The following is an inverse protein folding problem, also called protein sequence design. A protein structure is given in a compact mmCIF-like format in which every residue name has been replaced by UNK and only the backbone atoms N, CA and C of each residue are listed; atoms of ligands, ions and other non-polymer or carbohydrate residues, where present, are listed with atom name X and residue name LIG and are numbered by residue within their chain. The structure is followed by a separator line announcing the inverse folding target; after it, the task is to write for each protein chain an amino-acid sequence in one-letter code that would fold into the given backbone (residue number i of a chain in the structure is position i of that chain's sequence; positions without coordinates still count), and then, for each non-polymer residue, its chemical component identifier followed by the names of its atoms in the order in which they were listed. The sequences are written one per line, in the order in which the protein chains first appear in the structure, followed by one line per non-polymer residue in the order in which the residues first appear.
data_IF_545354785569
#
_entry.id   IF_545354785569
#
_cell.length_a   1.000
_cell.length_b   1.000
_cell.length_c   1.000
_cell.angle_alpha   90.00
_cell.angle_beta   90.00
_cell.angle_gamma   90.00
#
_symmetry.space_group_name_H-M   'P 1'
#
loop_
_entity.id
_entity.type
_entity.pdbx_description
1 polymer ?
#
# COMPACT_ATOMS: atom_id res chain seq x y z
N UNK A 1 -6.50 15.90 -15.55
CA UNK A 1 -7.50 14.60 -15.27
C UNK A 1 -6.33 13.22 -15.62
N UNK A 2 -5.23 13.10 -15.86
CA UNK A 2 -4.90 12.12 -16.06
C UNK A 2 -4.56 10.82 -15.36
N UNK A 3 -5.47 9.92 -15.12
CA UNK A 3 -5.10 8.80 -15.33
C UNK A 3 -4.02 7.58 -13.89
N UNK A 4 -5.85 7.77 -13.20
CA UNK A 4 -5.66 7.41 -11.45
C UNK A 4 -5.13 5.87 -12.06
N UNK A 5 -4.31 5.12 -12.83
CA UNK A 5 -5.04 3.63 -12.87
C UNK A 5 -3.86 2.76 -12.87
N UNK A 6 -2.91 2.97 -11.97
CA UNK A 6 -1.85 1.87 -11.78
C UNK A 6 -1.93 0.57 -11.60
N UNK A 7 -3.47 0.60 -10.52
CA UNK A 7 -3.82 -0.58 -10.29
C UNK A 7 -4.93 -1.07 -10.60
N UNK A 8 -5.14 -0.63 -12.01
CA UNK A 8 -6.91 -0.83 -12.50
C UNK A 8 -7.41 -2.03 -12.55
N UNK A 9 -6.11 -2.93 -13.12
CA UNK A 9 -6.42 -4.35 -13.15
C UNK A 9 -6.06 -5.17 -11.60
N UNK A 10 -5.72 -4.68 -11.12
CA UNK A 10 -5.51 -5.20 -9.37
C UNK A 10 -6.74 -4.95 -8.67
N UNK A 11 -7.17 -5.35 -7.65
CA UNK A 11 -7.54 -5.37 -6.25
C UNK A 11 -6.87 -5.15 -4.93
N UNK A 12 -7.16 -4.67 -4.40
CA UNK A 12 -6.63 -4.25 -2.70
C UNK A 12 -7.48 -3.71 -1.85
N UNK A 13 -7.85 -4.16 -0.30
CA UNK A 13 -6.94 -5.87 -0.28
C UNK A 13 -7.18 -6.87 -1.03
N UNK A 14 -6.71 -8.20 -1.52
CA UNK A 14 -7.06 -9.21 -1.52
C UNK A 14 -8.04 -9.62 -1.65
N UNK A 15 -9.10 -10.04 -2.09
CA UNK A 15 -10.27 -10.82 -1.90
C UNK A 15 -10.42 -12.04 -1.05
N UNK A 16 -11.23 -11.60 0.03
CA UNK A 16 -11.24 -12.74 1.41
C UNK A 16 -10.84 -12.24 1.94
N UNK A 17 -10.21 -11.02 2.02
CA UNK A 17 -9.13 -10.29 3.52
C UNK A 17 -10.09 -10.07 4.51
N UNK A 18 -9.77 -10.35 5.72
CA UNK A 18 -8.50 -11.05 5.90
C UNK A 18 -8.32 -12.82 6.07
N UNK A 19 -9.36 -13.12 5.63
CA UNK A 19 -9.75 -14.62 6.04
C UNK A 19 -8.46 -14.96 4.79
N UNK A 20 -7.93 -15.31 3.70
CA UNK A 20 -7.69 -15.02 2.37
C UNK A 20 -5.82 -15.71 2.55
N UNK A 21 -5.86 -15.16 3.63
CA UNK A 21 -4.36 -15.10 4.46
C UNK A 21 -4.44 -15.83 5.44
N UNK A 22 -5.12 -16.58 6.04
CA UNK A 22 -5.22 -17.80 7.24
C UNK A 22 -5.71 -18.73 6.18
N UNK A 23 -6.13 -18.79 5.05
CA UNK A 23 -7.45 -20.17 4.49
C UNK A 23 -7.01 -20.57 3.04
N UNK A 24 -5.89 -19.56 2.37
CA UNK A 24 -5.14 -19.73 1.23
C UNK A 24 -3.85 -20.37 1.02
N UNK A 25 -3.93 -21.81 1.08
CA UNK A 25 -2.44 -22.01 0.75
C UNK A 25 -1.21 -21.51 -0.05
N UNK A 26 -1.82 -21.13 -1.33
CA UNK A 26 -1.31 -19.87 -2.33
C UNK A 26 -0.99 -18.69 -1.39
N UNK A 27 -1.92 -17.99 -0.92
CA UNK A 27 -1.61 -16.75 -0.42
C UNK A 27 -0.54 -16.98 0.78
N UNK A 28 -0.19 -17.98 1.62
CA UNK A 28 0.40 -17.65 2.88
C UNK A 28 1.67 -18.49 2.15
N UNK A 29 2.18 -18.97 1.03
CA UNK A 29 3.44 -19.40 0.34
C UNK A 29 3.57 -18.31 -0.53
N UNK A 30 2.78 -17.67 -1.14
CA UNK A 30 3.22 -16.39 -1.90
C UNK A 30 3.97 -15.11 -0.80
N UNK A 31 3.38 -14.88 -0.09
CA UNK A 31 3.49 -13.90 1.58
C UNK A 31 4.84 -14.54 2.27
N UNK A 32 5.13 -15.71 2.16
CA UNK A 32 6.43 -16.61 3.14
C UNK A 32 7.41 -16.14 1.90
N UNK A 33 7.33 -16.17 0.57
CA UNK A 33 8.47 -15.91 -0.49
C UNK A 33 8.63 -14.34 -0.85
N UNK A 34 7.65 -13.39 0.17
CA UNK A 34 8.40 -11.85 0.32
C UNK A 34 9.17 -11.50 1.36
N UNK A 35 9.28 -12.50 2.01
CA UNK A 35 10.03 -12.50 3.59
C UNK A 35 10.21 -11.10 3.87
N UNK A 36 8.50 -11.20 4.11
CA UNK A 36 7.94 -9.78 5.13
C UNK A 36 7.73 -10.20 6.32
N UNK A 37 8.14 -9.24 6.93
CA UNK A 37 8.19 -9.10 9.42
C UNK A 37 7.28 -9.07 9.69
N UNK A 38 6.47 -7.82 9.25
CA UNK A 38 5.20 -7.15 9.51
C UNK A 38 4.27 -7.17 8.10
N UNK A 39 3.11 -7.29 8.46
CA UNK A 39 1.61 -6.68 7.29
C UNK A 39 0.57 -6.19 8.20
N UNK A 40 0.22 -5.10 7.29
CA UNK A 40 -1.08 -4.80 8.12
C UNK A 40 -2.01 -3.96 6.77
N UNK A 41 -2.80 -4.11 7.20
CA UNK A 41 -3.98 -3.42 6.24
C UNK A 41 -3.91 -1.95 6.74
N UNK A 42 -3.73 -0.87 5.68
CA UNK A 42 -3.03 0.10 5.60
C UNK A 42 -4.27 1.16 4.98
N UNK A 43 -5.17 2.09 6.30
CA UNK A 43 -6.35 2.98 5.68
C UNK A 43 -5.96 3.59 5.22
N UNK A 44 -6.44 4.70 3.79
CA UNK A 44 -6.15 5.62 3.67
C UNK A 44 -5.85 6.85 4.97
N UNK A 45 -5.16 8.20 4.65
CA UNK A 45 -4.83 8.82 5.34
C UNK A 45 -6.44 10.06 5.82
N UNK A 46 -6.49 10.16 7.44
CA UNK A 46 -7.28 10.61 7.81
C UNK A 46 -7.41 11.88 7.13
N UNK A 47 -8.41 12.77 7.18
CA UNK A 47 -8.56 14.37 7.02
C UNK A 47 -7.65 15.19 8.25
N UNK A 48 -7.62 14.72 8.99
CA UNK A 48 -6.25 15.33 10.31
C UNK A 48 -4.97 15.15 9.62
N UNK A 49 -4.92 13.84 9.14
CA UNK A 49 -3.25 13.67 8.04
C UNK A 49 -2.86 14.26 7.24
N UNK A 50 -3.98 14.79 6.38
CA UNK A 50 -4.28 15.04 4.98
C UNK A 50 -3.63 16.97 5.24
N UNK A 51 -4.52 17.56 6.30
CA UNK A 51 -4.20 18.53 6.57
C UNK A 51 -2.78 18.42 7.09
N UNK A 52 -2.24 18.14 7.90
CA UNK A 52 -0.92 18.40 8.10
C UNK A 52 -0.11 18.16 6.67
N UNK A 53 -0.60 18.12 5.58
CA UNK A 53 0.63 17.54 4.39
C UNK A 53 -0.42 18.27 3.66
N UNK A 54 -1.48 19.15 3.87
CA UNK A 54 -2.10 20.14 2.62
C UNK A 54 -0.82 20.84 1.59
N UNK A 55 0.15 21.45 2.54
CA UNK A 55 0.75 22.20 1.93
C UNK A 55 1.83 21.21 0.74
N UNK A 56 2.35 20.66 0.93
CA UNK A 56 2.94 19.70 0.06
C UNK A 56 1.97 19.02 -1.32
N UNK A 57 0.58 18.83 -0.59
CA UNK A 57 -0.30 18.36 -1.77
C UNK A 57 -0.54 19.57 -2.88
N UNK A 58 -1.06 21.08 -2.36
CA UNK A 58 -0.70 22.19 -3.00
C UNK A 58 0.59 22.37 -4.10
N UNK A 59 1.37 21.89 -3.63
CA UNK A 59 2.44 21.84 -4.57
C UNK A 59 2.97 20.36 -5.41
N UNK A 60 2.18 19.91 -5.66
CA UNK A 60 1.86 19.03 -5.97
C UNK A 60 2.97 17.74 -5.84
N UNK A 61 3.38 17.67 -5.24
CA UNK A 61 4.32 16.79 -4.57
C UNK A 61 3.90 15.14 -4.45
N UNK A 62 2.97 15.33 -3.58
CA UNK A 62 2.44 14.06 -4.06
C UNK A 62 1.81 13.26 -5.05
N UNK A 63 2.64 12.39 -5.76
CA UNK A 63 2.38 11.83 -6.56
C UNK A 63 2.54 10.62 -6.92
N UNK A 64 2.50 9.99 -8.05
CA UNK A 64 2.35 8.22 -7.57
C UNK A 64 3.90 7.59 -7.46
N UNK A 65 4.87 8.29 -7.38
CA UNK A 65 5.89 7.54 -6.64
C UNK A 65 5.88 7.68 -5.07
N UNK A 66 5.52 6.51 -4.33
CA UNK A 66 5.29 6.51 -3.18
C UNK A 66 6.41 6.63 -1.87
N UNK A 67 7.72 6.39 -2.75
CA UNK A 67 9.06 6.73 -2.55
C UNK A 67 9.42 8.68 -2.08
N UNK A 68 8.96 8.88 -3.08
CA UNK A 68 9.19 10.41 -2.97
C UNK A 68 7.90 10.94 -2.04
N UNK A 69 6.80 10.55 -1.61
CA UNK A 69 6.10 11.11 -0.79
C UNK A 69 6.24 10.56 0.80
N UNK A 70 6.93 9.60 0.72
CA UNK A 70 7.12 9.01 2.23
C UNK A 70 8.20 10.28 2.71
N UNK A 71 9.59 10.43 1.62
CA UNK A 71 10.31 11.07 1.81
C UNK A 71 10.03 12.99 1.76
N UNK A 72 8.97 13.58 1.18
CA UNK A 72 8.27 14.80 1.22
C UNK A 72 7.98 14.93 2.80
N UNK A 73 6.86 13.58 3.36
CA UNK A 73 6.67 13.56 4.74
C UNK A 73 7.29 13.57 5.47
N UNK A 74 8.22 12.87 5.50
CA UNK A 74 9.06 12.45 6.26
C UNK A 74 10.09 13.89 6.66
N UNK A 75 10.10 14.88 5.69
CA UNK A 75 10.96 16.21 5.72
C UNK A 75 10.03 16.77 6.28
N UNK A 76 8.61 17.19 5.96
CA UNK A 76 7.35 18.02 6.54
C UNK A 76 7.07 17.60 8.81
N UNK A 77 7.06 16.21 8.22
CA UNK A 77 6.12 15.87 9.87
C UNK A 77 7.69 15.15 10.32
N UNK A 78 8.09 14.55 10.18
CA UNK A 78 9.52 13.96 10.88
C UNK A 78 9.70 12.40 10.87
N UNK A 79 8.41 12.30 10.17
CA UNK A 79 7.81 11.18 9.68
C UNK A 79 9.16 9.71 9.55
N UNK A 80 9.06 8.50 10.48
CA UNK A 80 9.37 7.39 9.76
C UNK A 80 9.47 6.93 8.21
N UNK A 81 9.91 6.96 7.27
CA UNK A 81 10.22 6.10 6.49
C UNK A 81 10.48 4.15 6.74
N UNK A 82 8.90 3.73 5.75
CA UNK A 82 9.31 2.41 5.96
C UNK A 82 9.18 2.04 4.42
N UNK A 83 10.28 0.39 4.65
CA UNK A 83 9.91 0.23 2.25
C UNK A 83 9.78 -1.34 2.88
N UNK A 84 8.50 -1.43 1.98
CA UNK A 84 8.63 -3.04 1.82
C UNK A 84 7.76 -3.61 0.27
N UNK A 85 6.81 -4.08 0.26
CA UNK A 85 5.99 -3.79 -0.83
C UNK A 85 4.04 -3.89 -0.54
N UNK A 86 3.52 -3.36 -1.53
CA UNK A 86 2.39 -3.42 -1.51
C UNK A 86 1.53 -4.43 -2.20
N UNK A 87 0.37 -5.54 -1.39
CA UNK A 87 0.06 -7.16 -2.04
C UNK A 87 -1.08 -6.58 -2.61
N UNK A 88 -1.11 -7.26 -3.65
CA UNK A 88 -2.23 -7.12 -4.56
C UNK A 88 -3.15 -8.41 -5.12
N UNK A 89 -3.98 -8.46 -5.56
CA UNK A 89 -4.45 -9.71 -6.13
C UNK A 89 -4.79 -9.39 -8.08
N UNK A 90 -4.73 -10.16 -8.96
CA UNK A 90 -5.20 -9.61 -10.02
C UNK A 90 -6.59 -9.86 -10.73
N UNK A 91 -7.59 -9.05 -10.53
CA UNK A 91 -8.63 -8.58 -10.77
C UNK A 91 -9.53 -10.02 -11.50
N UNK A 92 -8.27 -10.33 -12.75
CA UNK A 92 -9.03 -11.19 -13.59
C UNK A 92 -9.90 -11.19 -14.58
N UNK A 93 -10.60 -9.49 -14.55
CA UNK A 93 -11.47 -8.78 -15.23
C UNK A 93 -12.77 -9.35 -14.17
N UNK A 94 -12.92 -9.98 -13.43
CA UNK A 94 -13.95 -9.95 -12.34
C UNK A 94 -14.11 -8.74 -11.53
N UNK A 95 -15.18 -8.76 -11.11
CA UNK A 95 -15.74 -8.03 -9.90
C UNK A 95 -15.07 -8.24 -8.56
N UNK A 96 -14.88 -7.52 -7.90
CA UNK A 96 -14.02 -7.76 -6.30
C UNK A 96 -15.09 -8.72 -5.75
N UNK A 97 -16.57 -8.77 -6.03
CA UNK A 97 -17.72 -9.68 -4.88
C UNK A 97 -17.45 -11.25 -5.61
N UNK A 98 -16.63 -11.24 -7.15
CA UNK A 98 -16.95 -12.78 -7.34
C UNK A 98 -15.65 -13.45 -6.98
N UNK A 99 -15.52 -14.58 -6.27
CA UNK A 99 -14.64 -16.02 -6.20
C UNK A 99 -13.90 -16.00 -7.25
N UNK A 100 -12.78 -16.58 -7.10
CA UNK A 100 -11.48 -16.77 -8.20
C UNK A 100 -11.33 -17.80 -8.00
N UNK A 101 -11.25 -18.94 -9.12
CA UNK A 101 -10.71 -20.34 -8.85
C UNK A 101 -9.67 -20.27 -8.53
N UNK A 102 -8.67 -19.59 -9.27
CA UNK A 102 -7.08 -19.79 -8.96
C UNK A 102 -6.63 -17.80 -8.87
N UNK A 103 -6.68 -17.73 -7.93
CA UNK A 103 -6.21 -16.53 -7.73
C UNK A 103 -4.60 -16.06 -8.05
N UNK A 104 -3.96 -15.17 -8.70
CA UNK A 104 -3.13 -14.45 -9.13
C UNK A 104 -2.80 -13.29 -8.19
N UNK A 105 -1.59 -13.77 -7.26
CA UNK A 105 -1.21 -12.63 -6.29
C UNK A 105 0.06 -11.91 -7.04
N UNK A 106 0.24 -10.48 -6.93
CA UNK A 106 1.12 -9.27 -6.86
C UNK A 106 1.72 -8.93 -5.86
N UNK A 107 2.95 -8.50 -6.06
CA UNK A 107 3.76 -7.38 -5.21
C UNK A 107 4.40 -6.61 -6.18
N UNK A 108 4.23 -5.13 -5.58
CA UNK A 108 5.04 -4.23 -5.94
C UNK A 108 5.75 -3.47 -5.11
N UNK A 109 7.31 -3.03 -5.13
CA UNK A 109 8.08 -1.99 -4.16
C UNK A 109 7.41 -0.57 -3.89
N UNK A 110 7.02 -0.71 -2.81
CA UNK A 110 6.35 0.33 -1.98
C UNK A 110 6.75 1.24 -0.79
N UNK A 111 6.02 2.44 -0.70
CA UNK A 111 7.03 2.80 0.14
C UNK A 111 5.95 3.76 1.32
N UNK A 112 6.28 3.53 2.61
CA UNK A 112 4.88 4.35 3.54
C UNK A 112 5.95 4.98 4.59
N UNK A 113 4.79 5.66 5.74
CA UNK A 113 5.17 6.33 6.67
C UNK A 113 5.14 5.60 8.09
N UNK A 114 5.59 6.10 9.22
CA UNK A 114 5.03 5.78 10.07
C UNK A 114 5.19 6.49 11.11
N UNK A 115 3.51 6.94 11.63
CA UNK A 115 3.54 7.71 12.80
C UNK A 115 4.53 7.69 14.38
N UNK A 116 4.59 8.74 14.82
CA UNK A 116 5.07 8.54 16.45
C UNK A 116 4.01 7.85 17.29
N UNK A 117 2.90 7.42 16.86
CA UNK A 117 2.16 5.86 17.59
C UNK A 117 2.37 4.93 17.04
N UNK A 118 3.43 4.40 16.05
CA UNK A 118 3.83 3.18 15.23
C UNK A 118 2.55 3.33 14.35
N UNK A 119 1.43 3.83 14.06
CA UNK A 119 0.53 3.76 12.71
C UNK A 119 1.35 4.02 11.22
N UNK A 120 0.96 3.12 10.33
CA UNK A 120 0.98 3.32 9.29
C UNK A 120 0.47 4.21 7.97
N UNK A 121 1.02 4.58 7.59
CA UNK A 121 -0.20 5.94 7.05
C UNK A 121 0.86 5.94 5.24
N UNK A 122 -0.16 5.90 4.36
CA UNK A 122 0.29 6.19 3.04
C UNK A 122 -0.34 7.47 2.21
N UNK A 123 0.51 8.56 2.00
CA UNK A 123 0.20 9.77 1.15
C UNK A 123 0.16 9.40 -0.27
N UNK A 124 0.14 8.11 -0.61
CA UNK A 124 0.25 7.93 -2.70
C UNK A 124 -1.09 8.51 -3.10
N UNK A 125 -1.40 8.71 -3.51
CA UNK A 125 -2.68 9.18 -4.22
C UNK A 125 -3.18 7.69 -5.01
N UNK A 126 -4.27 7.23 -4.97
CA UNK A 126 -4.40 5.99 -5.51
C UNK A 126 -5.92 5.94 -5.76
N UNK A 127 -6.83 4.27 -6.62
CA UNK A 127 -8.39 4.35 -6.47
C UNK A 127 -8.48 3.22 -5.29
N UNK A 128 -7.25 2.79 -4.78
CA UNK A 128 -7.56 1.22 -4.07
C UNK A 128 -7.60 2.45 -2.43
N UNK A 129 -8.93 2.43 -2.10
CA UNK A 129 -8.84 3.09 -0.23
C UNK A 129 -7.85 2.65 0.57
N UNK A 130 -8.17 1.21 0.13
CA UNK A 130 -7.23 0.23 2.00
C UNK A 130 -6.12 -0.80 0.97
N UNK A 131 -4.65 -0.32 1.20
CA UNK A 131 -3.38 -1.13 0.79
C UNK A 131 -3.12 -2.59 2.13
N UNK A 132 -3.03 -3.44 1.36
CA UNK A 132 -2.15 -4.58 2.64
C UNK A 132 -0.57 -4.07 1.95
N UNK A 133 0.12 -3.94 3.23
CA UNK A 133 1.03 -3.27 3.11
C UNK A 133 2.36 -3.85 4.00
N UNK A 134 3.43 -4.76 3.16
CA UNK A 134 4.17 -5.85 3.82
C UNK A 134 5.68 -5.04 3.80
N UNK A 135 5.94 -5.14 5.07
CA UNK A 135 7.27 -4.36 5.64
C UNK A 135 8.18 -5.66 4.88
N UNK A 136 9.55 -5.29 4.06
CA UNK A 136 10.68 -6.16 3.76
C UNK A 136 11.97 -5.57 3.68
N UNK A 137 13.51 -5.90 3.75
CA UNK A 137 14.51 -5.70 3.72
C UNK A 137 14.54 -4.83 2.73
N UNK A 138 14.06 -3.93 2.06
CA UNK A 138 13.50 -2.97 0.91
C UNK A 138 14.58 -1.79 1.44
N UNK A 139 15.64 -1.44 1.28
CA UNK A 139 15.76 0.13 1.42
C UNK A 139 15.70 1.34 2.03
N UNK A 140 15.56 1.58 3.37
CA UNK A 140 15.21 2.77 3.51
C UNK A 140 15.20 3.63 3.20
N UNK A 141 15.35 4.57 2.42
CA UNK A 141 15.93 5.97 1.34
C UNK A 141 16.43 6.91 2.51
N UNK A 142 17.41 7.00 2.56
CA UNK A 142 18.24 8.06 3.14
C UNK A 142 17.76 9.15 2.85
#
# INVERSE_FOLDING_TARGET
AEHLFVWSKYVSPPRGWPGVFTESPAMKQYVKNLKGRRMRLTEPPSALELERVITLQAQGILSRDSRANAIAVRQALGWEVMGGVVLLELSQGLSRSEAVSSPLYHAEPHWWNVTPRGLWVDFTPREHRKLVLVETAVPTPS
#
